data_IF_031907931216
#
_entry.id   IF_031907931216
#
_cell.length_a   1.000
_cell.length_b   1.000
_cell.length_c   1.000
_cell.angle_alpha   90.00
_cell.angle_beta   90.00
_cell.angle_gamma   90.00
#
_symmetry.space_group_name_H-M   'P 1'
#
loop_
_entity.id
_entity.type
_entity.pdbx_description
1 polymer ?
#
# COMPACT_ATOMS: atom_id res chain seq x y z
N UNK A 1 3.87 -72.88 36.66
CA UNK A 1 3.47 -72.43 35.26
C UNK A 1 1.96 -72.28 35.47
N UNK A 2 1.37 -71.07 35.07
CA UNK A 2 0.02 -70.86 35.44
C UNK A 2 -1.39 -71.41 34.64
N UNK A 3 -1.87 -72.28 34.99
CA UNK A 3 -3.36 -73.28 34.13
C UNK A 3 -4.11 -72.27 33.38
N UNK A 4 -4.18 -71.18 34.45
CA UNK A 4 -4.77 -70.01 33.65
C UNK A 4 -4.42 -69.25 31.74
N UNK A 5 -2.99 -68.95 32.14
CA UNK A 5 -2.28 -68.68 30.64
C UNK A 5 -2.08 -69.76 29.59
N UNK A 6 -2.63 -71.36 29.86
CA UNK A 6 -2.54 -72.35 29.15
C UNK A 6 -3.99 -72.10 28.46
N UNK A 7 -4.86 -71.96 29.23
CA UNK A 7 -6.76 -71.95 29.13
C UNK A 7 -6.53 -70.89 28.12
N UNK A 8 -6.04 -69.45 27.90
CA UNK A 8 -6.18 -68.29 27.45
C UNK A 8 -5.40 -68.69 26.13
N UNK A 9 -4.16 -69.35 26.18
CA UNK A 9 -3.77 -69.05 24.86
C UNK A 9 -4.06 -70.56 24.27
N UNK A 10 -5.30 -71.44 24.61
CA UNK A 10 -5.97 -72.58 23.55
C UNK A 10 -6.77 -71.48 23.16
N UNK A 11 -7.57 -70.76 23.69
CA UNK A 11 -8.94 -69.85 23.22
C UNK A 11 -8.58 -69.41 21.62
N UNK A 12 -7.52 -68.53 22.14
CA UNK A 12 -7.13 -67.85 20.93
C UNK A 12 -6.39 -68.41 19.82
N UNK A 13 -6.12 -69.75 19.76
CA UNK A 13 -5.29 -70.60 18.57
C UNK A 13 -6.54 -70.93 18.22
N UNK A 14 -7.51 -71.62 18.58
CA UNK A 14 -9.13 -71.88 18.55
C UNK A 14 -9.51 -71.06 17.72
N UNK A 15 -9.88 -69.63 18.44
CA UNK A 15 -10.52 -68.42 17.78
C UNK A 15 -9.77 -68.20 16.29
N UNK A 16 -8.27 -67.94 16.48
CA UNK A 16 -7.46 -67.65 14.89
C UNK A 16 -8.07 -68.99 13.63
N UNK A 17 -8.06 -70.17 14.21
CA UNK A 17 -8.50 -71.72 12.81
C UNK A 17 -10.19 -71.06 13.07
N UNK A 18 -10.83 -70.65 13.77
CA UNK A 18 -12.06 -70.69 13.27
C UNK A 18 -12.16 -69.42 11.91
N UNK A 19 -11.35 -68.25 12.09
CA UNK A 19 -11.43 -66.88 11.24
C UNK A 19 -10.82 -66.94 10.20
N UNK A 20 -9.70 -68.14 10.77
CA UNK A 20 -9.15 -68.89 8.83
C UNK A 20 -9.91 -69.45 8.18
N UNK A 21 -10.46 -70.29 9.08
CA UNK A 21 -11.26 -71.21 7.93
C UNK A 21 -12.51 -70.96 7.41
N UNK A 22 -13.51 -69.49 7.83
CA UNK A 22 -14.15 -68.86 7.42
C UNK A 22 -13.75 -67.58 6.37
N UNK A 23 -12.61 -67.17 6.33
CA UNK A 23 -11.88 -66.58 5.49
C UNK A 23 -11.65 -67.14 4.57
N UNK A 24 -11.21 -68.79 4.22
CA UNK A 24 -11.03 -69.86 3.56
C UNK A 24 -12.14 -70.50 2.30
N UNK A 25 -13.13 -70.47 3.10
CA UNK A 25 -14.75 -70.37 2.35
C UNK A 25 -15.22 -69.82 2.05
N UNK A 26 -15.22 -68.41 1.95
CA UNK A 26 -15.85 -67.11 1.72
C UNK A 26 -15.25 -65.91 0.89
N UNK A 27 -15.25 -65.78 -0.14
CA UNK A 27 -14.28 -64.95 -1.26
C UNK A 27 -14.79 -63.47 -1.19
N UNK A 28 -15.97 -63.28 -0.74
CA UNK A 28 -16.85 -62.20 -0.59
C UNK A 28 -15.97 -61.46 1.10
N UNK A 29 -15.92 -62.46 1.79
CA UNK A 29 -15.36 -62.27 2.97
C UNK A 29 -13.51 -61.70 3.46
N UNK A 30 -13.37 -62.34 2.26
CA UNK A 30 -11.72 -62.56 1.88
C UNK A 30 -11.26 -60.50 1.10
N UNK A 31 -12.26 -60.47 0.46
CA UNK A 31 -12.53 -58.95 -0.90
C UNK A 31 -13.07 -58.07 0.16
N UNK A 32 -13.95 -57.81 1.22
CA UNK A 32 -14.19 -57.56 2.32
C UNK A 32 -13.39 -57.05 3.66
N UNK A 33 -12.56 -58.00 3.80
CA UNK A 33 -11.35 -57.76 4.91
C UNK A 33 -10.39 -56.88 4.10
N UNK A 34 -9.81 -56.80 3.18
CA UNK A 34 -8.97 -56.68 2.09
C UNK A 34 -9.18 -55.22 1.56
N UNK A 35 -10.55 -54.81 1.49
CA UNK A 35 -11.18 -53.56 1.85
C UNK A 35 -10.92 -53.21 2.68
N UNK A 36 -11.23 -53.44 3.80
CA UNK A 36 -10.75 -52.97 5.34
C UNK A 36 -9.71 -52.28 5.29
N UNK A 37 -8.95 -53.24 5.19
CA UNK A 37 -7.29 -52.96 5.25
C UNK A 37 -6.22 -51.78 4.60
N UNK A 38 -7.16 -52.19 2.90
CA UNK A 38 -6.50 -50.80 2.50
C UNK A 38 -7.09 -49.92 2.77
N UNK A 39 -8.56 -49.38 3.26
CA UNK A 39 -9.16 -48.21 4.00
C UNK A 39 -8.58 -47.85 5.09
N UNK A 40 -8.07 -48.89 6.20
CA UNK A 40 -7.34 -48.42 7.25
C UNK A 40 -5.87 -48.25 7.04
N UNK A 41 -4.71 -47.90 5.63
CA UNK A 41 -3.99 -47.74 5.23
C UNK A 41 -3.99 -46.32 4.68
N UNK A 42 -5.21 -45.68 3.96
CA UNK A 42 -5.50 -44.73 3.38
C UNK A 42 -5.85 -43.63 4.91
N UNK A 43 -5.90 -43.81 5.67
CA UNK A 43 -6.37 -43.37 6.74
C UNK A 43 -4.93 -42.99 8.05
N UNK A 44 -3.72 -43.89 7.39
CA UNK A 44 -2.55 -43.60 8.53
C UNK A 44 -2.30 -42.19 7.69
N UNK A 45 -1.94 -41.58 7.23
CA UNK A 45 -0.67 -40.28 6.51
C UNK A 45 -1.52 -39.05 6.49
N UNK A 46 -2.73 -39.20 7.16
CA UNK A 46 -2.22 -36.96 7.88
C UNK A 46 -1.44 -36.76 8.76
N UNK A 47 -0.22 -37.06 9.29
CA UNK A 47 0.70 -36.30 9.84
C UNK A 47 0.39 -34.44 9.33
N UNK A 48 -0.30 -33.66 10.10
CA UNK A 48 -0.84 -32.08 9.49
C UNK A 48 0.49 -31.54 10.13
N UNK A 49 1.96 -31.42 9.48
CA UNK A 49 2.86 -30.61 9.83
C UNK A 49 2.05 -29.15 11.01
N UNK A 50 1.90 -29.14 11.97
CA UNK A 50 1.42 -27.94 12.77
C UNK A 50 3.26 -27.27 13.06
N UNK A 51 2.98 -25.98 13.18
CA UNK A 51 4.18 -25.34 13.85
C UNK A 51 3.52 -25.12 14.99
N UNK A 52 4.12 -25.85 16.45
CA UNK A 52 3.69 -25.72 17.42
C UNK A 52 4.10 -24.62 18.49
N UNK A 53 5.74 -24.00 17.54
CA UNK A 53 5.81 -22.63 18.62
C UNK A 53 6.78 -21.84 17.50
N UNK A 54 6.49 -20.79 17.53
CA UNK A 54 7.42 -19.40 16.79
C UNK A 54 8.61 -19.11 18.13
N UNK A 55 9.15 -18.99 18.38
CA UNK A 55 10.18 -18.47 19.15
C UNK A 55 10.87 -17.22 18.55
N UNK A 56 10.54 -15.43 18.34
CA UNK A 56 11.21 -14.85 17.60
C UNK A 56 12.30 -14.08 18.53
N UNK A 57 13.37 -14.24 17.66
CA UNK A 57 15.12 -13.64 17.77
C UNK A 57 15.00 -12.72 17.73
N UNK A 58 15.54 -10.98 18.09
CA UNK A 58 15.54 -10.21 17.65
C UNK A 58 17.13 -9.83 17.69
N UNK A 59 17.96 -9.68 16.66
CA UNK A 59 19.22 -9.47 16.82
C UNK A 59 19.10 -7.88 16.54
N UNK A 60 19.88 -7.33 18.15
CA UNK A 60 20.07 -5.75 17.84
C UNK A 60 21.51 -5.28 17.41
N UNK A 61 21.51 -4.71 16.12
CA UNK A 61 22.95 -3.71 15.35
C UNK A 61 22.99 -2.51 16.35
N UNK A 62 24.14 -2.76 16.63
CA UNK A 62 24.56 -1.73 17.76
C UNK A 62 25.70 -1.02 16.96
N UNK A 63 26.37 0.25 17.52
CA UNK A 63 27.07 0.88 17.00
C UNK A 63 28.66 0.31 17.25
N UNK A 64 28.46 -1.09 17.89
CA UNK A 64 30.02 -1.97 18.19
C UNK A 64 30.07 -2.81 17.43
N UNK A 65 29.30 -3.15 16.65
CA UNK A 65 29.77 -4.45 15.07
C UNK A 65 30.95 -3.58 14.71
N UNK A 66 31.78 -4.43 14.60
CA UNK A 66 32.89 -4.37 13.69
C UNK A 66 32.82 -3.84 12.26
N UNK A 67 32.76 -2.85 11.56
CA UNK A 67 32.64 -3.10 10.00
C UNK A 67 33.60 -3.50 9.04
N UNK A 68 33.24 -4.28 8.14
CA UNK A 68 34.09 -5.01 6.95
C UNK A 68 34.71 -4.29 6.21
N UNK A 69 35.70 -3.66 6.25
CA UNK A 69 37.02 -2.43 5.70
C UNK A 69 37.40 -2.78 3.57
N UNK A 70 36.78 -4.51 3.64
CA UNK A 70 36.46 -4.88 2.31
C UNK A 70 35.36 -4.51 1.39
N UNK A 71 34.18 -4.54 2.07
CA UNK A 71 32.93 -3.86 1.23
C UNK A 71 32.74 -3.02 1.97
N UNK A 72 33.43 -1.86 2.88
CA UNK A 72 33.10 -0.36 3.22
C UNK A 72 34.09 0.34 1.79
N UNK A 73 35.25 -0.22 1.16
CA UNK A 73 35.48 0.43 0.50
C UNK A 73 35.24 -0.21 -1.01
N UNK A 74 34.53 -1.20 -1.24
CA UNK A 74 33.65 -1.62 -2.62
C UNK A 74 32.37 -0.07 -2.56
N UNK A 75 31.86 0.13 -1.45
CA UNK A 75 30.31 0.94 -1.13
C UNK A 75 30.64 2.17 -1.61
N UNK A 76 31.81 2.88 -0.97
CA UNK A 76 32.38 4.50 -0.76
C UNK A 76 32.20 4.54 -2.17
N UNK A 77 33.01 4.51 -2.87
CA UNK A 77 32.43 5.47 -4.39
C UNK A 77 31.04 5.54 -4.95
N UNK A 78 29.77 4.67 -4.58
CA UNK A 78 28.68 4.69 -4.60
C UNK A 78 28.04 5.56 -4.09
N UNK A 79 28.44 5.87 -2.26
CA UNK A 79 28.16 6.27 -1.63
C UNK A 79 28.25 7.95 -1.49
N UNK A 80 29.51 7.98 -1.66
CA UNK A 80 29.77 9.25 -1.62
C UNK A 80 29.01 10.22 -3.18
N UNK A 81 29.23 9.45 -4.35
CA UNK A 81 27.96 10.27 -5.77
C UNK A 81 26.62 10.39 -5.11
N UNK A 82 26.01 9.48 -4.25
CA UNK A 82 24.72 8.91 -3.88
C UNK A 82 24.69 10.60 -2.58
N UNK A 83 25.30 10.73 -1.75
CA UNK A 83 25.44 11.37 -0.58
C UNK A 83 25.37 12.73 -1.42
N UNK A 84 26.23 12.93 -2.50
CA UNK A 84 26.52 14.29 -2.87
C UNK A 84 24.93 14.78 -3.28
N UNK A 85 23.91 13.84 -4.19
CA UNK A 85 22.75 14.05 -4.72
C UNK A 85 21.56 14.19 -3.74
N UNK A 86 21.85 13.24 -2.45
CA UNK A 86 20.79 13.40 -1.91
C UNK A 86 21.16 14.64 -1.02
N UNK A 87 21.84 15.23 -0.85
CA UNK A 87 22.11 16.59 -0.11
C UNK A 87 22.01 17.68 -1.06
N UNK A 88 21.99 17.41 -1.91
CA UNK A 88 21.67 19.11 -2.70
C UNK A 88 20.03 19.67 -1.86
N UNK A 89 20.35 21.11 -1.69
CA UNK A 89 19.25 21.47 -1.20
C UNK A 89 18.23 21.96 -2.09
N UNK A 90 17.01 21.76 -2.26
CA UNK A 90 15.83 21.89 -2.96
C UNK A 90 15.35 23.20 -2.85
N UNK A 91 14.65 23.70 -1.43
CA UNK A 91 14.45 25.01 -0.91
C UNK A 91 14.31 25.11 -0.05
N UNK A 92 14.09 26.23 0.89
CA UNK A 92 13.24 26.88 2.07
C UNK A 92 12.18 26.60 2.26
N UNK A 93 12.20 26.07 3.67
CA UNK A 93 10.82 26.50 3.85
C UNK A 93 10.56 27.37 5.10
N UNK A 94 9.39 28.00 5.51
CA UNK A 94 9.05 28.92 6.42
C UNK A 94 8.27 28.31 7.33
N UNK A 95 8.05 27.52 7.04
CA UNK A 95 7.34 26.62 8.72
C UNK A 95 7.59 25.20 8.30
N UNK A 96 7.18 23.78 9.27
CA UNK A 96 7.05 22.96 9.14
C UNK A 96 6.16 22.60 8.33
N UNK A 97 6.08 21.21 7.23
CA UNK A 97 4.90 20.74 7.02
C UNK A 97 4.44 19.23 7.35
N UNK A 98 3.54 19.36 8.36
CA UNK A 98 2.92 17.97 8.99
C UNK A 98 1.94 17.14 8.73
N UNK A 99 1.50 16.34 9.36
CA UNK A 99 0.52 15.26 8.44
C UNK A 99 -0.81 15.73 9.46
N UNK A 100 -1.64 15.77 8.93
CA UNK A 100 -2.97 15.98 9.66
C UNK A 100 -4.45 15.32 9.04
N UNK A 101 -5.48 15.58 9.76
CA UNK A 101 -6.93 15.62 8.93
C UNK A 101 -7.32 16.37 9.90
N UNK A 102 -8.96 16.88 9.71
CA UNK A 102 -9.01 16.83 7.90
C UNK A 102 -8.26 17.21 6.86
N UNK A 103 -7.77 18.48 7.11
CA UNK A 103 -6.45 18.56 6.12
C UNK A 103 -5.19 19.19 7.26
N UNK A 104 -4.71 19.19 6.55
CA UNK A 104 -3.22 19.18 6.86
C UNK A 104 -2.09 19.97 5.79
N UNK A 105 -1.24 20.65 6.80
CA UNK A 105 0.15 21.83 5.76
C UNK A 105 0.50 20.68 4.83
N UNK A 106 1.18 19.58 5.08
CA UNK A 106 1.73 18.68 4.15
C UNK A 106 0.92 18.24 3.29
N UNK A 107 -0.28 17.65 3.30
CA UNK A 107 -1.06 17.24 2.90
C UNK A 107 -1.64 18.01 1.57
N UNK A 108 -1.83 19.96 1.93
CA UNK A 108 -2.33 20.55 1.06
C UNK A 108 -1.11 21.03 0.10
N UNK A 109 0.09 21.53 0.74
CA UNK A 109 1.69 21.32 -0.06
C UNK A 109 1.88 20.56 -1.08
N UNK A 110 1.70 19.25 -0.78
CA UNK A 110 1.95 18.07 -1.63
C UNK A 110 1.07 17.89 -2.85
N UNK A 111 -0.34 18.35 -2.60
CA UNK A 111 -1.37 18.19 -3.22
C UNK A 111 -1.45 19.58 -4.71
N UNK A 112 -0.88 20.68 -4.10
CA UNK A 112 -0.48 21.71 -5.08
C UNK A 112 0.11 21.49 -5.71
N UNK A 113 1.45 21.55 -5.26
CA UNK A 113 2.89 20.75 -6.15
C UNK A 113 2.62 20.02 -7.41
N UNK A 114 1.93 19.25 -6.56
CA UNK A 114 1.14 17.90 -8.05
C UNK A 114 0.36 18.48 -9.19
N UNK A 115 -0.44 19.15 -8.26
CA UNK A 115 -1.55 19.70 -9.48
C UNK A 115 -0.60 20.75 -10.27
N UNK A 116 0.09 21.66 -9.60
CA UNK A 116 0.58 22.77 -10.57
C UNK A 116 1.58 22.04 -11.82
N UNK A 117 2.08 21.12 -10.74
CA UNK A 117 3.22 20.44 -11.99
C UNK A 117 2.75 19.67 -13.07
N UNK A 118 1.56 19.00 -12.92
CA UNK A 118 0.97 18.42 -13.95
C UNK A 118 0.12 19.52 -14.70
N UNK A 119 -0.10 20.53 -14.23
CA UNK A 119 -1.11 21.38 -15.13
C UNK A 119 -0.03 22.01 -16.10
N UNK A 120 1.48 22.54 -15.46
CA UNK A 120 2.64 22.90 -16.74
C UNK A 120 2.69 21.99 -17.29
N UNK A 121 2.73 21.05 -17.02
CA UNK A 121 3.32 19.69 -18.21
C UNK A 121 1.78 19.83 -19.47
N UNK A 122 1.02 19.53 -18.72
CA UNK A 122 -0.13 19.30 -19.69
C UNK A 122 -0.09 20.37 -20.21
N UNK A 123 -0.08 22.09 -20.09
CA UNK A 123 0.13 23.14 -20.70
C UNK A 123 0.88 23.08 -22.04
N UNK A 124 2.26 22.42 -21.57
CA UNK A 124 3.39 22.30 -22.33
C UNK A 124 3.00 21.37 -23.55
N UNK A 125 2.27 20.94 -23.37
CA UNK A 125 1.79 19.63 -24.42
C UNK A 125 0.87 19.75 -25.27
N UNK A 126 -0.11 21.22 -24.92
CA UNK A 126 -1.46 21.43 -25.18
C UNK A 126 -2.60 21.08 -25.30
N UNK A 127 -2.45 20.41 -24.18
CA UNK A 127 -3.54 19.50 -23.64
C UNK A 127 -4.54 19.94 -22.43
N UNK A 128 -5.77 19.33 -22.19
CA UNK A 128 -6.39 20.28 -21.31
C UNK A 128 -5.75 19.76 -20.09
N UNK A 129 -6.15 21.26 -19.34
CA UNK A 129 -5.37 21.07 -17.46
C UNK A 129 -6.43 19.88 -16.97
N UNK A 130 -6.10 19.68 -15.61
CA UNK A 130 -6.59 18.83 -14.73
C UNK A 130 -7.59 19.71 -13.67
N UNK A 131 -8.64 19.58 -13.46
CA UNK A 131 -9.26 20.44 -12.20
C UNK A 131 -9.21 20.05 -10.70
N UNK A 132 -8.46 18.87 -10.20
CA UNK A 132 -8.20 18.15 -9.05
C UNK A 132 -6.92 17.57 -9.00
N UNK A 133 -6.17 17.87 -7.96
CA UNK A 133 -4.83 16.31 -7.69
C UNK A 133 -6.21 16.08 -6.01
N UNK A 134 -6.09 14.32 -6.06
CA UNK A 134 -6.17 13.75 -5.07
C UNK A 134 -4.71 12.74 -5.01
N UNK A 135 -4.20 12.19 -3.81
CA UNK A 135 -3.60 11.79 -3.16
C UNK A 135 -3.65 11.39 -2.03
N UNK A 136 -3.02 9.77 -1.17
CA UNK A 136 -3.19 9.46 0.10
C UNK A 136 -2.26 9.95 0.81
N UNK A 137 -2.74 9.75 2.53
CA UNK A 137 -1.77 9.96 3.58
C UNK A 137 -1.05 9.31 3.83
N UNK A 138 -0.96 7.70 3.02
CA UNK A 138 -0.31 6.57 3.34
C UNK A 138 1.62 7.07 1.87
N UNK A 139 0.89 7.50 1.30
CA UNK A 139 1.79 7.75 0.20
C UNK A 139 3.12 8.92 0.59
N UNK A 140 2.44 9.94 1.87
CA UNK A 140 3.39 10.68 2.33
C UNK A 140 3.83 10.10 3.86
N UNK A 141 5.17 10.04 3.51
CA UNK A 141 6.12 8.78 4.76
C UNK A 141 6.25 9.76 6.46
N UNK A 142 6.79 10.80 6.02
CA UNK A 142 7.71 11.58 7.03
C UNK A 142 6.48 13.17 6.84
N UNK A 143 7.02 13.89 7.70
CA UNK A 143 7.18 15.67 7.92
C UNK A 143 8.43 16.10 6.55
N UNK A 144 7.79 17.29 6.39
CA UNK A 144 9.04 18.16 5.73
C UNK A 144 9.47 19.48 6.81
N UNK A 145 10.70 19.65 7.34
CA UNK A 145 11.27 20.60 8.61
C UNK A 145 10.98 22.26 8.02
N UNK A 146 10.63 22.79 8.96
CA UNK A 146 11.30 24.14 8.68
C UNK A 146 12.54 24.30 8.25
N UNK A 147 13.18 25.24 7.44
CA UNK A 147 14.38 25.28 7.12
C UNK A 147 14.82 24.64 5.54
N UNK A 148 15.77 24.15 5.46
CA UNK A 148 16.51 23.75 4.60
C UNK A 148 15.77 22.35 3.88
N UNK A 149 15.13 22.10 2.94
CA UNK A 149 14.34 20.38 2.30
C UNK A 149 15.60 20.36 1.22
N UNK A 150 16.11 19.25 1.44
CA UNK A 150 17.45 18.24 0.40
C UNK A 150 16.58 17.62 -0.36
N UNK A 151 16.78 16.95 -1.45
CA UNK A 151 16.84 15.72 -2.24
C UNK A 151 16.44 14.27 -1.64
N UNK A 152 17.09 13.98 -0.59
CA UNK A 152 16.91 12.62 0.83
C UNK A 152 15.84 12.74 1.90
N UNK A 153 15.30 14.72 1.59
CA UNK A 153 14.31 14.44 2.32
C UNK A 153 12.93 14.13 1.74
N UNK A 154 13.06 14.69 0.38
CA UNK A 154 11.92 14.24 -0.56
C UNK A 154 11.89 12.86 -1.28
N UNK A 155 12.89 11.68 -0.87
CA UNK A 155 13.04 10.55 -1.14
C UNK A 155 12.34 9.94 0.19
N UNK A 156 12.52 10.51 1.25
CA UNK A 156 12.32 10.16 2.42
C UNK A 156 10.04 10.44 2.84
N UNK A 157 10.10 11.11 2.33
CA UNK A 157 8.55 11.59 2.16
C UNK A 157 8.13 10.78 1.24
N UNK A 158 8.61 10.60 0.21
CA UNK A 158 7.93 9.90 -1.31
C UNK A 158 8.63 8.71 -1.66
N UNK A 159 9.04 7.62 -1.19
CA UNK A 159 10.42 6.49 -1.77
C UNK A 159 9.50 6.09 -2.50
N UNK A 160 8.32 5.89 -3.41
CA UNK A 160 7.76 5.31 -4.06
C UNK A 160 8.20 5.83 -5.68
N UNK A 161 8.16 4.81 -6.86
CA UNK A 161 8.60 4.90 -7.56
C UNK A 161 6.67 5.38 -8.74
N UNK A 162 6.20 5.79 -8.11
CA UNK A 162 5.26 5.97 -8.49
C UNK A 162 4.97 7.67 -9.75
N UNK A 163 4.00 6.87 -10.97
CA UNK A 163 4.12 7.94 -11.73
C UNK A 163 2.82 8.92 -11.76
N UNK A 164 2.85 10.00 -12.28
CA UNK A 164 1.82 11.06 -11.93
C UNK A 164 0.49 10.49 -13.19
N UNK A 165 -0.60 10.55 -13.21
CA UNK A 165 -1.46 10.15 -14.22
C UNK A 165 -2.41 11.02 -14.23
N UNK A 166 -3.43 11.11 -15.26
CA UNK A 166 -4.38 11.99 -15.34
C UNK A 166 -5.96 11.34 -15.61
N UNK A 167 -6.65 11.29 -15.08
CA UNK A 167 -7.94 10.04 -14.80
C UNK A 167 -8.88 11.50 -15.68
N UNK A 168 -9.40 11.12 -16.54
CA UNK A 168 -10.98 11.72 -16.86
C UNK A 168 -12.16 11.39 -15.79
N UNK A 169 -12.74 11.91 -15.30
CA UNK A 169 -13.63 10.75 -13.80
C UNK A 169 -15.29 11.53 -14.79
N UNK A 170 -16.51 10.45 -14.98
CA UNK A 170 -17.94 10.50 -15.15
C UNK A 170 -18.03 11.49 -13.00
N UNK A 171 -19.13 12.20 -13.41
CA UNK A 171 -19.19 13.31 -12.10
C UNK A 171 -19.73 12.00 -11.08
N UNK A 172 -20.19 10.90 -11.46
CA UNK A 172 -20.71 9.84 -10.31
C UNK A 172 -19.43 9.37 -9.83
N UNK A 173 -18.26 9.06 -10.63
CA UNK A 173 -17.15 7.97 -10.21
C UNK A 173 -16.17 9.52 -9.13
N UNK A 174 -16.43 10.99 -9.65
CA UNK A 174 -16.15 12.35 -8.48
C UNK A 174 -16.31 12.51 -7.94
N UNK A 175 -17.91 12.17 -7.72
CA UNK A 175 -18.85 11.83 -6.50
C UNK A 175 -18.36 11.22 -5.59
N UNK A 176 -17.91 9.50 -6.06
CA UNK A 176 -17.03 8.50 -5.25
C UNK A 176 -16.08 8.81 -4.58
N UNK A 177 -15.02 10.00 -5.31
CA UNK A 177 -13.93 10.53 -4.59
C UNK A 177 -14.23 10.84 -3.65
N UNK A 178 -14.99 12.55 -3.38
CA UNK A 178 -15.37 12.59 -2.53
C UNK A 178 -16.03 12.49 -1.53
N UNK A 179 -16.79 11.44 -1.62
CA UNK A 179 -17.29 10.29 -0.46
C UNK A 179 -16.45 9.47 -0.15
N UNK A 180 -15.45 8.87 -0.57
CA UNK A 180 -14.33 8.64 -0.02
C UNK A 180 -13.24 9.83 0.71
N UNK A 181 -13.00 11.09 0.72
CA UNK A 181 -12.34 11.69 1.25
C UNK A 181 -13.23 11.89 2.84
N UNK A 182 -14.21 12.33 2.46
CA UNK A 182 -15.17 12.14 3.87
C UNK A 182 -15.38 11.03 4.80
N UNK A 183 -15.37 9.70 4.42
CA UNK A 183 -15.44 8.84 4.88
C UNK A 183 -14.31 8.74 5.63
N UNK A 184 -12.87 8.81 5.16
CA UNK A 184 -11.32 8.75 5.56
C UNK A 184 -10.96 10.07 6.09
N UNK A 185 -11.74 10.51 6.85
CA UNK A 185 -11.71 12.25 7.32
C UNK A 185 -10.97 12.81 5.99
N UNK A 186 -10.98 13.33 5.19
CA UNK A 186 -9.45 13.92 4.78
C UNK A 186 -8.70 13.24 4.16
N UNK A 187 -8.49 13.84 2.71
CA UNK A 187 -7.34 13.23 1.94
C UNK A 187 -6.20 14.63 1.30
N UNK A 188 -5.11 14.18 1.45
CA UNK A 188 -4.32 15.31 0.55
C UNK A 188 -5.13 15.75 -0.77
N UNK A 189 -5.68 16.76 -0.80
CA UNK A 189 -6.55 17.31 -2.21
C UNK A 189 -5.85 18.97 -2.46
N UNK A 190 -6.15 19.10 -3.80
CA UNK A 190 -6.31 20.26 -4.45
C UNK A 190 -6.92 20.59 -5.63
N UNK A 191 -7.24 21.99 -5.59
CA UNK A 191 -8.53 22.02 -7.14
C UNK A 191 -9.67 22.26 -6.56
N UNK A 192 -10.03 21.44 -5.04
CA UNK A 192 -11.36 21.30 -4.78
C UNK A 192 -11.58 21.54 -3.24
N UNK A 193 -12.62 22.17 -2.91
CA UNK A 193 -13.38 22.18 -0.97
C UNK A 193 -14.56 21.38 -1.09
N UNK A 194 -14.36 20.88 0.29
CA UNK A 194 -15.70 20.46 0.71
C UNK A 194 -16.04 20.38 2.16
N UNK A 195 -17.00 20.29 2.98
CA UNK A 195 -17.31 20.23 4.37
C UNK A 195 -17.78 18.58 4.52
N UNK A 196 -17.21 18.32 5.26
CA UNK A 196 -17.55 16.72 6.23
C UNK A 196 -18.34 16.60 6.93
N UNK A 197 -19.54 16.30 6.98
CA UNK A 197 -20.59 15.81 8.04
C UNK A 197 -21.08 14.63 7.91
N UNK A 198 -21.16 13.86 9.15
CA UNK A 198 -21.82 12.55 9.02
C UNK A 198 -21.32 11.88 8.73
N UNK A 199 -19.75 11.36 7.67
CA UNK A 199 -19.07 10.94 7.31
C UNK A 199 -19.89 11.34 5.53
N UNK A 200 -19.97 12.30 5.24
CA UNK A 200 -20.40 12.51 3.92
C UNK A 200 -19.78 14.23 3.57
N UNK A 201 -19.80 13.78 2.28
CA UNK A 201 -19.29 15.27 1.17
C UNK A 201 -20.31 16.17 1.29
N UNK A 202 -20.06 16.99 1.89
CA UNK A 202 -21.21 18.50 1.32
C UNK A 202 -20.51 19.51 0.99
N UNK A 203 -21.08 20.58 0.36
CA UNK A 203 -20.86 21.78 0.23
C UNK A 203 -19.48 21.93 -0.66
N UNK A 204 -19.53 20.94 -1.75
CA UNK A 204 -18.44 20.27 -2.62
C UNK A 204 -18.23 21.82 -3.67
N UNK A 205 -17.21 22.33 -4.13
CA UNK A 205 -16.40 23.03 -5.00
C UNK A 205 -15.70 22.81 -5.85
N UNK A 206 -15.25 22.91 -6.92
CA UNK A 206 -14.42 22.12 -7.69
C UNK A 206 -13.75 23.66 -8.78
N UNK A 207 -12.51 24.12 -8.54
CA UNK A 207 -12.29 25.26 -9.24
C UNK A 207 -12.82 26.42 -8.79
N UNK A 208 -13.86 27.20 -7.14
CA UNK A 208 -14.35 27.82 -6.78
C UNK A 208 -15.81 27.70 -7.59
N UNK A 209 -16.39 26.21 -8.34
CA UNK A 209 -17.74 26.10 -8.97
C UNK A 209 -18.58 24.84 -8.06
N UNK A 210 -19.80 25.11 -7.86
CA UNK A 210 -20.33 24.37 -7.24
C UNK A 210 -20.10 22.47 -8.28
N UNK A 211 -19.76 21.70 -7.48
CA UNK A 211 -19.92 20.33 -8.09
C UNK A 211 -20.82 19.67 -8.73
N UNK A 212 -20.64 19.31 -9.86
CA UNK A 212 -21.74 19.34 -11.28
C UNK A 212 -21.86 17.71 -11.19
N UNK A 213 -22.78 16.62 -10.92
CA UNK A 213 -22.39 15.18 -11.26
C UNK A 213 -23.36 15.27 -12.69
N UNK A 214 -23.35 16.27 -13.86
CA UNK A 214 -23.49 15.92 -14.56
C UNK A 214 -22.00 16.43 -15.69
N UNK A 215 -21.51 17.00 -15.51
CA UNK A 215 -20.10 16.74 -16.07
C UNK A 215 -19.22 15.87 -15.32
N UNK A 216 -18.01 16.13 -15.96
CA UNK A 216 -16.68 14.93 -16.03
C UNK A 216 -15.64 16.30 -15.73
N UNK A 217 -14.57 15.31 -14.54
CA UNK A 217 -13.80 15.84 -14.02
C UNK A 217 -12.25 15.34 -14.34
N UNK A 218 -11.01 15.87 -14.69
CA UNK A 218 -9.94 15.82 -15.00
C UNK A 218 -8.80 15.62 -13.57
N UNK A 219 -9.01 14.60 -12.93
CA UNK A 219 -7.96 13.89 -11.68
C UNK A 219 -6.60 13.92 -11.98
N UNK A 220 -5.60 14.51 -11.13
CA UNK A 220 -4.23 14.38 -11.13
C UNK A 220 -4.16 12.97 -10.00
N UNK A 221 -3.86 12.16 -9.80
CA UNK A 221 -3.10 11.38 -8.91
C UNK A 221 -2.20 9.95 -9.18
N UNK A 222 -1.67 9.26 -8.78
CA UNK A 222 -0.97 8.01 -8.67
C UNK A 222 -1.12 7.01 -9.58
N UNK A 223 -0.50 6.28 -9.94
CA UNK A 223 -0.54 5.17 -10.85
C UNK A 223 -1.41 4.02 -10.30
N UNK A 224 -0.53 3.62 -8.79
CA UNK A 224 -0.75 3.01 -7.71
C UNK A 224 -2.37 3.41 -7.42
N UNK A 225 -2.68 4.71 -7.21
CA UNK A 225 -3.96 5.16 -7.14
C UNK A 225 -4.96 4.89 -7.97
N UNK A 226 -4.75 5.02 -8.97
CA UNK A 226 -5.34 4.65 -10.41
C UNK A 226 -5.58 3.34 -10.47
N UNK A 227 -4.88 2.42 -9.94
CA UNK A 227 -5.12 0.91 -10.31
C UNK A 227 -5.85 0.50 -8.93
N UNK A 228 -6.43 1.03 -8.47
CA UNK A 228 -7.45 0.97 -7.08
C UNK A 228 -6.53 0.48 -5.96
N UNK A 229 -5.33 0.97 -5.72
CA UNK A 229 -4.97 1.09 -4.44
C UNK A 229 -5.59 1.92 -3.30
N UNK A 230 -4.95 1.52 -2.17
CA UNK A 230 -6.04 2.35 -0.72
C UNK A 230 -7.48 2.26 -0.98
N UNK A 231 -8.43 0.82 -1.83
CA UNK A 231 -9.47 0.75 -2.16
C UNK A 231 -10.51 1.70 -2.69
N UNK A 232 -9.76 2.75 -3.55
CA UNK A 232 -10.31 3.81 -4.52
C UNK A 232 -11.03 3.11 -5.67
N UNK A 233 -11.25 2.48 -5.79
CA UNK A 233 -12.11 1.28 -6.47
C UNK A 233 -13.08 2.60 -7.81
N UNK A 234 -13.19 3.96 -7.59
CA UNK A 234 -14.05 4.74 -7.94
C UNK A 234 -13.09 5.56 -9.08
N UNK A 235 -11.63 4.74 -9.10
CA UNK A 235 -10.49 5.26 -10.16
C UNK A 235 -10.48 4.60 -11.15
N UNK A 236 -11.16 3.13 -11.15
CA UNK A 236 -10.82 2.04 -11.88
C UNK A 236 -12.17 2.48 -13.41
N UNK A 237 -12.17 2.17 -14.73
CA UNK A 237 -12.17 2.61 -15.49
C UNK A 237 -12.75 4.07 -16.09
N UNK A 238 -11.44 4.41 -15.92
CA UNK A 238 -11.91 6.10 -16.40
C UNK A 238 -12.63 6.39 -17.75
N UNK A 239 -12.82 7.09 -18.21
CA UNK A 239 -13.06 7.73 -19.47
C UNK A 239 -11.92 7.89 -19.91
N UNK A 240 -10.77 8.61 -19.78
CA UNK A 240 -9.53 8.57 -20.29
C UNK A 240 -8.55 8.63 -19.39
N UNK A 241 -7.43 7.95 -19.30
CA UNK A 241 -6.05 7.61 -18.94
C UNK A 241 -5.34 7.93 -19.56
N UNK A 242 -4.67 9.41 -19.08
CA UNK A 242 -3.24 9.88 -19.35
C UNK A 242 -1.86 9.94 -18.57
N UNK A 243 -1.09 9.15 -18.53
CA UNK A 243 0.72 9.19 -18.17
C UNK A 243 0.81 10.37 -18.79
N UNK A 244 1.83 10.65 -17.24
CA UNK A 244 2.36 12.21 -17.62
C UNK A 244 3.65 11.88 -17.78
N UNK A 245 4.43 10.54 -17.62
CA UNK A 245 5.65 10.28 -17.62
C UNK A 245 6.72 10.48 -16.80
N UNK A 246 6.27 11.28 -15.89
CA UNK A 246 7.12 11.98 -14.35
C UNK A 246 6.49 11.10 -13.42
N UNK A 247 7.73 10.83 -12.11
CA UNK A 247 7.55 10.35 -11.06
C UNK A 247 6.95 11.50 -10.29
N UNK A 248 5.79 11.16 -8.98
CA UNK A 248 5.64 11.78 -8.76
C UNK A 248 6.62 12.38 -7.48
N UNK A 249 7.69 12.29 -6.89
CA UNK A 249 8.87 12.45 -6.45
C UNK A 249 9.54 13.29 -7.35
N UNK A 250 9.74 12.76 -8.64
CA UNK A 250 10.01 13.85 -9.20
C UNK A 250 9.71 15.26 -9.59
N UNK A 251 8.31 14.84 -9.80
CA UNK A 251 6.99 16.20 -9.98
C UNK A 251 8.03 17.03 -8.67
N UNK A 252 7.66 16.66 -7.29
CA UNK A 252 7.27 17.63 -6.10
C UNK A 252 9.41 18.39 -6.45
N UNK A 253 10.54 17.53 -6.74
CA UNK A 253 11.61 17.89 -6.73
C UNK A 253 11.96 18.92 -7.56
N UNK A 254 11.18 18.70 -9.15
CA UNK A 254 11.28 19.85 -9.86
C UNK A 254 10.54 20.82 -9.53
N UNK A 255 9.22 21.32 -9.10
CA UNK A 255 8.48 22.44 -8.50
C UNK A 255 9.53 22.82 -7.38
N UNK A 256 10.00 22.20 -6.71
CA UNK A 256 11.35 22.77 -5.34
C UNK A 256 12.41 23.75 -5.85
N UNK A 257 13.14 22.96 -7.00
CA UNK A 257 14.10 23.73 -7.68
C UNK A 257 13.49 24.72 -8.43
N UNK A 258 12.50 24.39 -9.38
CA UNK A 258 11.95 25.92 -10.05
C UNK A 258 11.59 27.00 -9.19
N UNK A 259 11.32 26.98 -7.94
CA UNK A 259 10.77 27.81 -7.39
C UNK A 259 11.76 28.62 -6.69
N UNK A 260 13.09 27.83 -5.90
CA UNK A 260 14.10 28.13 -5.27
C UNK A 260 15.00 28.46 -6.36
N UNK A 261 15.01 28.51 -7.83
CA UNK A 261 15.57 29.28 -8.96
C UNK A 261 15.08 30.98 -8.68
N UNK A 262 13.72 31.00 -8.90
CA UNK A 262 12.77 32.04 -8.18
C UNK A 262 13.50 33.08 -6.92
N UNK A 263 13.81 32.59 -6.36
CA UNK A 263 14.14 33.08 -4.66
C UNK A 263 12.98 33.01 -4.21
N UNK A 264 11.91 31.92 -4.49
CA UNK A 264 10.70 31.58 -3.67
C UNK A 264 11.05 30.56 -2.31
N UNK A 265 9.90 30.45 -1.11
CA UNK A 265 10.57 29.46 -0.11
C UNK A 265 8.93 28.82 -0.12
N UNK A 266 9.04 27.59 0.44
CA UNK A 266 7.66 27.01 1.03
C UNK A 266 6.72 27.97 1.72
N UNK A 267 5.66 28.03 1.86
CA UNK A 267 4.52 28.32 2.89
C UNK A 267 3.42 27.20 3.25
N UNK A 268 4.28 25.83 3.55
CA UNK A 268 2.90 25.37 4.19
C UNK A 268 2.02 25.68 5.02
N UNK A 269 0.76 25.95 4.83
CA UNK A 269 -0.62 25.80 5.48
C UNK A 269 -1.90 25.46 5.18
N UNK A 270 -2.61 25.41 5.90
CA UNK A 270 -4.54 24.99 6.23
C UNK A 270 -4.69 25.93 5.11
N UNK A 271 -6.15 26.03 4.57
CA UNK A 271 -6.66 27.16 4.42
C UNK A 271 -8.68 26.89 4.09
N UNK A 272 -8.67 25.81 5.04
CA UNK A 272 -10.00 25.53 5.34
C UNK A 272 -10.77 24.65 4.09
N UNK A 273 -9.84 23.89 2.70
CA UNK A 273 -10.42 22.96 2.20
C UNK A 273 -11.19 21.96 2.66
N UNK A 274 -10.64 21.43 3.38
CA UNK A 274 -11.44 20.38 3.92
C UNK A 274 -12.02 20.58 5.52
N UNK A 275 -13.06 21.23 5.82
CA UNK A 275 -13.97 21.23 7.08
C UNK A 275 -14.56 19.68 7.47
N UNK A 276 -14.26 19.86 8.48
CA UNK A 276 -14.97 18.68 9.87
C UNK A 276 -15.69 19.32 10.60
N UNK A 277 -17.19 19.77 10.74
CA UNK A 277 -17.62 19.52 11.99
C UNK A 277 -18.57 18.35 12.86
#
# INVERSE_FOLDING_TARGET
>A
MNKKKLIENRLNVRSYYYFYALLKKNHILKKLVSFLIIALIFNACSNKMQVTSIQPSSIQLNNTSAEDEAIKALIEPYKSVLDNEMNEVLINSNAEAVKGQPESTLGNLIADITLWESNNILQKKNLPLADICMLNNGGLRTSLPEGKINVGKIFELMPFENEVVVLTLSGEKAQGLFKYIAKSNGMPLSGATLEIKDENAENIFIGGKAFDPSKTYRVVTSDYLAGGGDKMRFFNEPIAYQVLNVKLRDAIINYMRAENKKGNSLNPKTDGRIKSN
#
